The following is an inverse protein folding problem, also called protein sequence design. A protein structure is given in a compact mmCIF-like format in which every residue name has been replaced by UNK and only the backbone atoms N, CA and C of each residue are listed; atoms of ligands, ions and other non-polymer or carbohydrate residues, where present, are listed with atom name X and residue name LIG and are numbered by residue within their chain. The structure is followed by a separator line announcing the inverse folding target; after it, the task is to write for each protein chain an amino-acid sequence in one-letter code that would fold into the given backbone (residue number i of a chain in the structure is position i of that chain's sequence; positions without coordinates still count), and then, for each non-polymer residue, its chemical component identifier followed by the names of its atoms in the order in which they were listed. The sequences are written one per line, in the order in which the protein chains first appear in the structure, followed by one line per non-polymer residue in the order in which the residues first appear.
data_IF_622203470720
#
_entry.id   IF_622203470720
#
_cell.length_a   1.000
_cell.length_b   1.000
_cell.length_c   1.000
_cell.angle_alpha   90.00
_cell.angle_beta   90.00
_cell.angle_gamma   90.00
#
_symmetry.space_group_name_H-M   'P 1'
#
loop_
_entity.id
_entity.type
_entity.pdbx_description
1 polymer ?
#
# COMPACT_ATOMS: atom_id res chain seq x y z
N UNK A 1 -10.64 12.14 5.72
CA UNK A 1 -9.85 12.21 4.55
C UNK A 1 -9.88 12.20 3.38
N UNK A 2 -9.15 13.39 2.84
CA UNK A 2 -8.53 13.00 1.15
C UNK A 2 -7.95 11.86 0.54
N UNK A 3 -8.65 11.93 -0.69
CA UNK A 3 -7.90 10.73 -0.78
C UNK A 3 -6.81 10.39 -1.85
N UNK A 4 -6.44 11.92 -2.06
CA UNK A 4 -5.00 11.69 -2.32
C UNK A 4 -3.89 11.78 -1.17
N UNK A 5 -4.50 12.32 0.38
CA UNK A 5 -3.51 12.12 1.39
C UNK A 5 -3.98 10.45 1.56
N UNK A 6 -4.78 9.91 1.44
CA UNK A 6 -4.71 8.47 1.59
C UNK A 6 -3.85 7.44 0.56
N UNK A 7 -3.55 8.00 -0.11
CA UNK A 7 -2.58 7.32 -1.22
C UNK A 7 -1.30 7.77 -1.06
N UNK A 8 -0.84 9.11 -0.55
CA UNK A 8 0.43 9.71 0.32
C UNK A 8 0.36 8.89 1.31
N UNK A 9 -0.26 8.47 2.61
CA UNK A 9 -0.13 7.58 3.55
C UNK A 9 0.43 6.34 3.15
N UNK A 10 -0.39 5.34 1.93
CA UNK A 10 -0.52 3.88 1.77
C UNK A 10 0.97 4.03 1.18
N UNK A 11 1.53 4.87 0.61
CA UNK A 11 2.98 4.96 -0.36
C UNK A 11 4.05 5.23 0.65
N UNK A 12 4.20 6.08 1.56
CA UNK A 12 5.00 6.21 2.32
C UNK A 12 5.25 4.87 3.22
N UNK A 13 4.21 4.35 3.93
CA UNK A 13 3.94 3.16 4.09
C UNK A 13 4.87 2.01 4.14
N UNK A 14 4.93 1.89 2.79
CA UNK A 14 5.31 1.02 1.37
C UNK A 14 6.86 1.26 1.25
N UNK A 15 6.82 2.30 1.10
CA UNK A 15 8.21 3.27 1.17
C UNK A 15 9.15 3.05 2.71
N UNK A 16 8.56 3.06 3.54
CA UNK A 16 9.43 3.25 4.60
C UNK A 16 9.62 1.46 5.24
N UNK A 17 9.30 0.65 4.73
CA UNK A 17 9.28 -0.63 4.93
C UNK A 17 10.15 -1.65 3.73
N UNK A 18 9.98 -0.88 2.64
CA UNK A 18 10.70 -1.09 1.24
C UNK A 18 12.54 -1.73 1.92
N UNK A 19 13.42 -2.54 1.45
CA UNK A 19 14.63 -3.23 1.97
C UNK A 19 14.40 -3.26 3.43
N UNK A 20 13.55 -3.55 4.39
CA UNK A 20 13.26 -3.65 5.60
C UNK A 20 12.61 -5.01 5.98
N UNK A 21 11.26 -5.21 4.85
CA UNK A 21 10.27 -5.83 5.36
C UNK A 21 9.32 -5.79 4.03
N UNK A 22 9.13 -6.94 3.48
CA UNK A 22 7.82 -6.73 2.41
C UNK A 22 6.49 -7.03 3.10
N UNK A 23 5.75 -6.13 3.06
CA UNK A 23 4.46 -5.82 3.63
C UNK A 23 2.88 -6.54 2.64
N UNK A 24 2.41 -7.83 2.87
CA UNK A 24 1.06 -7.83 2.18
C UNK A 24 -0.08 -6.76 2.52
N UNK A 25 -0.53 -6.92 1.60
CA UNK A 25 -1.99 -6.12 1.14
C UNK A 25 -2.82 -5.86 2.17
N UNK A 26 -3.16 -7.37 2.78
CA UNK A 26 -4.22 -7.21 4.16
C UNK A 26 -3.44 -6.78 5.04
N UNK A 27 -2.15 -6.54 5.74
CA UNK A 27 -0.99 -6.11 6.48
C UNK A 27 -1.35 -4.30 6.39
N UNK A 28 -1.28 -3.81 5.23
CA UNK A 28 -1.30 -2.09 4.76
C UNK A 28 -3.06 -1.76 4.64
N UNK A 29 -3.84 -2.58 4.65
CA UNK A 29 -5.55 -2.59 4.88
C UNK A 29 -5.54 -2.24 6.60
N UNK A 30 -5.23 -3.60 7.40
CA UNK A 30 -5.29 -3.39 8.29
C UNK A 30 -4.67 -2.12 9.24
N UNK A 31 -3.64 -2.12 9.06
CA UNK A 31 -2.51 -0.91 9.93
C UNK A 31 -3.23 0.47 9.33
N UNK A 32 -3.55 0.34 7.98
CA UNK A 32 -3.77 2.15 7.67
C UNK A 32 -5.62 2.19 7.84
N UNK A 33 -6.38 1.29 8.02
CA UNK A 33 -7.69 1.49 8.70
C UNK A 33 -7.59 1.42 9.68
N UNK A 34 -6.85 0.90 11.14
CA UNK A 34 -7.21 1.12 12.37
C UNK A 34 -6.34 2.85 12.83
N UNK A 35 -4.87 2.69 11.62
CA UNK A 35 -4.71 4.43 12.41
C UNK A 35 -5.05 5.22 11.77
N UNK A 36 -6.18 5.25 10.66
CA UNK A 36 -6.93 6.67 10.50
C UNK A 36 -9.05 6.66 10.41
N UNK A 37 -8.81 5.05 11.23
CA UNK A 37 -10.32 5.01 11.41
C UNK A 37 -11.22 5.26 10.50
N UNK A 38 -10.76 4.62 9.63
CA UNK A 38 -11.51 4.20 7.95
C UNK A 38 -11.87 2.98 7.74
N UNK A 39 -12.88 2.58 6.76
CA UNK A 39 -12.96 1.35 6.41
C UNK A 39 -11.94 0.42 5.33
N UNK A 40 -11.41 -1.11 5.40
CA UNK A 40 -10.60 -1.48 4.85
C UNK A 40 -10.95 -1.37 3.02
N UNK A 41 -12.08 -0.90 2.71
CA UNK A 41 -12.54 -0.98 1.79
C UNK A 41 -12.27 0.25 0.80
N UNK A 42 -12.41 1.15 1.71
CA UNK A 42 -11.66 2.43 1.38
C UNK A 42 -10.04 2.29 1.40
N UNK A 43 -9.84 1.96 1.84
CA UNK A 43 -7.54 1.86 2.42
C UNK A 43 -7.69 0.87 0.88
N UNK A 44 -8.28 -0.24 0.16
CA UNK A 44 -8.21 -0.43 -0.82
C UNK A 44 -8.55 -0.14 -2.15
N UNK A 45 -9.78 0.48 -1.84
CA UNK A 45 -9.65 1.38 -3.15
C UNK A 45 -8.51 2.71 -3.63
N UNK A 46 -8.11 3.35 -2.52
CA UNK A 46 -7.02 4.08 -2.77
C UNK A 46 -5.60 2.91 -2.99
N UNK A 47 -5.35 2.25 -2.72
CA UNK A 47 -4.54 0.89 -2.52
C UNK A 47 -4.21 0.92 -4.63
N UNK A 48 -5.54 0.23 -4.75
CA UNK A 48 -5.84 -0.23 -5.93
C UNK A 48 -5.44 1.24 -7.54
N UNK A 49 -5.83 2.25 -6.67
CA UNK A 49 -5.10 3.51 -8.03
C UNK A 49 -3.38 3.47 -7.62
N UNK A 50 -3.17 3.63 -6.78
CA UNK A 50 -1.91 3.50 -6.83
C UNK A 50 -1.17 2.24 -7.77
N UNK A 51 -1.80 0.99 -7.42
CA UNK A 51 -1.20 -0.07 -8.13
C UNK A 51 -1.61 0.12 -9.84
N UNK A 52 -2.80 0.93 -10.44
CA UNK A 52 -3.59 1.12 -11.63
C UNK A 52 -2.09 2.31 -12.26
N UNK A 53 -1.82 3.00 -11.43
CA UNK A 53 -0.87 3.75 -11.58
C UNK A 53 0.49 3.86 -11.75
N UNK A 54 0.94 2.58 -11.83
CA UNK A 54 2.01 1.74 -11.32
C UNK A 54 3.12 2.61 -10.23
N UNK A 55 2.42 3.31 -10.06
CA UNK A 55 3.50 3.92 -8.33
C UNK A 55 3.47 2.51 -7.41
N UNK A 56 2.69 1.44 -7.11
CA UNK A 56 2.98 0.31 -6.40
C UNK A 56 2.74 -0.57 -7.54
N UNK A 57 3.45 -2.12 -7.09
CA UNK A 57 3.08 -3.21 -7.74
C UNK A 57 3.10 -4.49 -6.41
N UNK A 58 2.36 -5.70 -7.28
CA UNK A 58 2.30 -6.83 -6.39
C UNK A 58 3.69 -7.84 -7.13
N UNK A 59 3.86 -7.74 -6.09
CA UNK A 59 4.99 -8.89 -6.38
C UNK A 59 5.22 -10.58 -5.46
N UNK A 60 5.73 -11.66 -5.97
CA UNK A 60 5.40 -12.71 -5.25
C UNK A 60 6.81 -13.21 -5.00
N UNK A 61 6.70 -13.90 -3.75
CA UNK A 61 7.68 -14.55 -3.08
C UNK A 61 7.70 -14.96 -2.09
N UNK A 62 6.76 -16.37 -2.17
CA UNK A 62 6.29 -17.18 -1.29
C UNK A 62 4.98 -16.93 -0.55
N UNK A 63 4.11 -15.71 -1.69
CA UNK A 63 2.86 -14.98 -1.13
C UNK A 63 3.40 -13.46 -1.75
N UNK A 64 1.77 -12.94 -2.33
CA UNK A 64 1.61 -11.74 -2.79
C UNK A 64 2.03 -10.64 -1.64
N UNK A 65 3.00 -9.88 -2.21
CA UNK A 65 3.54 -8.10 -1.50
C UNK A 65 3.20 -7.01 -2.06
N UNK A 66 3.21 -6.11 -1.60
CA UNK A 66 3.21 -4.64 -2.42
C UNK A 66 4.63 -4.27 -2.03
N UNK A 67 5.11 -3.81 -3.51
CA UNK A 67 6.18 -3.36 -3.51
C UNK A 67 6.28 -2.13 -3.89
N UNK A 68 7.64 -0.91 -4.05
CA UNK A 68 7.61 -0.22 -5.14
C UNK A 68 8.46 -0.53 -5.98
N UNK A 69 7.77 -0.52 -7.52
CA UNK A 69 8.82 -0.86 -8.93
C UNK A 69 10.26 -0.28 -8.35
N UNK A 70 11.03 -1.28 -8.99
CA UNK A 70 12.20 -1.10 -9.26
C UNK A 70 12.86 0.01 -10.11
N UNK A 71 13.24 0.93 -9.90
CA UNK A 71 14.05 1.89 -11.22
C UNK A 71 14.97 1.05 -12.10
N UNK A 72 14.20 1.16 -13.17
CA UNK A 72 15.33 0.76 -14.29
C UNK A 72 16.98 1.43 -14.37
#
# INVERSE_FOLDING_TARGET
MEKEELKKIIYQLVEKSTGKKKLKQSDILKKIAADQGLEKSEVKAALRELMDAGELIFTYFGGSFVEIPPKE
#
